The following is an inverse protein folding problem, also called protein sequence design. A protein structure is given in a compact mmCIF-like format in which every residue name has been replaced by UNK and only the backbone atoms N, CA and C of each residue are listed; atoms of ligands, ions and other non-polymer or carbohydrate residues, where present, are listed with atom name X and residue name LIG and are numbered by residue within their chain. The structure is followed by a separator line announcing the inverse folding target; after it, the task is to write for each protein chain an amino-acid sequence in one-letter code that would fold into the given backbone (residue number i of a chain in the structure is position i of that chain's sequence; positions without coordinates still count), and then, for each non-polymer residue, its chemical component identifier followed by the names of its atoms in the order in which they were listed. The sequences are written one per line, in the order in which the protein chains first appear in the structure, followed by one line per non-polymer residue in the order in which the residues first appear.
data_IF_490399565413
#
_entry.id   IF_490399565413
#
_cell.length_a   1.000
_cell.length_b   1.000
_cell.length_c   1.000
_cell.angle_alpha   90.00
_cell.angle_beta   90.00
_cell.angle_gamma   90.00
#
_symmetry.space_group_name_H-M   'P 1'
#
loop_
_entity.id
_entity.type
_entity.pdbx_description
1 polymer ?
#
# COMPACT_ATOMS: atom_id res chain seq x y z
N UNK A 1 -16.38 -3.38 -25.48
CA UNK A 1 -17.12 -3.49 -24.11
C UNK A 1 -17.22 -4.83 -22.91
N UNK A 2 -15.68 -4.35 -22.40
CA UNK A 2 -15.41 -5.58 -21.50
C UNK A 2 -16.22 -5.61 -20.08
N UNK A 3 -16.51 -6.72 -19.65
CA UNK A 3 -16.81 -6.95 -18.32
C UNK A 3 -16.04 -6.24 -16.94
N UNK A 4 -16.43 -5.50 -16.74
CA UNK A 4 -15.46 -4.91 -15.11
C UNK A 4 -15.53 -5.97 -14.37
N UNK A 5 -14.60 -5.84 -13.98
CA UNK A 5 -14.17 -6.46 -12.64
C UNK A 5 -15.31 -6.50 -11.25
N UNK A 6 -16.25 -6.43 -11.96
CA UNK A 6 -17.59 -5.96 -10.59
C UNK A 6 -18.73 -6.89 -10.84
N UNK A 7 -19.19 -7.71 -12.16
CA UNK A 7 -19.97 -8.69 -12.85
C UNK A 7 -20.27 -9.08 -11.68
N UNK A 8 -20.38 -9.45 -10.49
CA UNK A 8 -20.65 -9.94 -9.18
C UNK A 8 -21.82 -9.30 -8.22
N UNK A 9 -21.22 -7.89 -8.61
CA UNK A 9 -22.24 -7.06 -7.63
C UNK A 9 -23.48 -6.98 -7.97
N UNK A 10 -24.04 -7.68 -9.35
CA UNK A 10 -25.35 -7.14 -9.25
C UNK A 10 -26.30 -8.50 -8.43
N UNK A 11 -25.57 -9.18 -8.05
CA UNK A 11 -26.36 -9.73 -6.83
C UNK A 11 -26.28 -9.44 -5.48
N UNK A 12 -25.52 -8.50 -5.05
CA UNK A 12 -26.17 -7.72 -3.91
C UNK A 12 -27.35 -7.08 -4.04
N UNK A 13 -28.34 -6.68 -3.02
CA UNK A 13 -29.15 -5.85 -2.28
C UNK A 13 -28.78 -4.67 -2.33
N UNK A 14 -29.47 -3.53 -3.13
CA UNK A 14 -29.30 -2.31 -3.17
C UNK A 14 -29.69 -1.60 -1.88
N UNK A 15 -29.10 -0.64 -1.18
CA UNK A 15 -30.11 0.16 -0.85
C UNK A 15 -31.63 1.26 -1.17
N UNK A 16 -32.08 0.38 -0.28
CA UNK A 16 -33.35 1.55 -0.58
C UNK A 16 -33.99 3.04 -0.86
N UNK A 17 -32.74 3.71 -0.16
CA UNK A 17 -32.50 5.14 -0.42
C UNK A 17 -31.83 5.52 -1.66
N UNK A 18 -30.16 4.86 -1.60
CA UNK A 18 -29.12 5.75 -2.08
C UNK A 18 -29.04 4.47 -3.41
N UNK A 19 -29.31 3.51 -3.90
CA UNK A 19 -28.84 2.10 -4.66
C UNK A 19 -27.68 1.88 -4.56
N UNK A 20 -26.72 2.45 -3.68
CA UNK A 20 -25.39 1.83 -3.18
C UNK A 20 -25.54 0.24 -2.93
N UNK A 21 -24.67 -1.18 -3.18
CA UNK A 21 -24.64 -2.05 -3.06
C UNK A 21 -24.46 -2.22 -1.20
N UNK A 22 -25.33 -2.93 -0.42
CA UNK A 22 -24.83 -3.25 0.74
C UNK A 22 -24.53 -4.73 0.56
N UNK A 23 -23.44 -4.51 2.09
CA UNK A 23 -22.84 -5.57 2.28
C UNK A 23 -23.82 -6.40 3.29
N UNK A 24 -23.46 -7.91 3.55
CA UNK A 24 -24.23 -9.23 3.98
C UNK A 24 -24.59 -8.76 5.48
N UNK A 25 -23.25 -7.96 6.01
CA UNK A 25 -23.20 -7.87 7.40
C UNK A 25 -23.76 -6.12 7.62
N UNK A 26 -24.21 -5.32 7.23
CA UNK A 26 -23.93 -3.85 7.07
C UNK A 26 -25.29 -4.02 7.42
N UNK A 27 -25.47 -3.31 8.71
CA UNK A 27 -26.37 -2.61 9.62
C UNK A 27 -27.21 -1.51 8.98
N UNK A 28 -26.17 -0.76 8.35
CA UNK A 28 -26.65 0.74 7.83
C UNK A 28 -26.10 0.65 6.42
N UNK A 29 -26.37 1.75 5.88
CA UNK A 29 -25.82 1.81 4.07
C UNK A 29 -24.57 2.50 4.51
N UNK A 30 -23.32 2.41 3.57
CA UNK A 30 -22.49 3.09 4.01
C UNK A 30 -22.19 4.67 3.47
N UNK A 31 -23.30 4.78 2.52
CA UNK A 31 -23.59 5.89 2.09
C UNK A 31 -24.26 6.74 2.50
N UNK A 32 -25.64 6.63 2.75
CA UNK A 32 -27.18 7.29 3.19
C UNK A 32 -26.93 6.52 4.93
N UNK A 33 -26.21 5.98 5.39
CA UNK A 33 -26.67 5.46 6.95
C UNK A 33 -27.93 4.80 7.28
N UNK A 34 -28.83 5.18 6.24
CA UNK A 34 -30.53 4.41 6.06
C UNK A 34 -30.30 2.93 6.51
N UNK A 35 -30.39 2.90 7.95
CA UNK A 35 -30.59 1.17 8.74
C UNK A 35 -31.23 0.40 7.44
N UNK A 36 -30.22 -0.99 7.37
CA UNK A 36 -31.02 -2.17 6.87
C UNK A 36 -31.43 -3.34 7.53
N UNK A 37 -32.82 -3.51 6.59
CA UNK A 37 -34.10 -4.66 7.47
C UNK A 37 -33.06 -5.98 7.82
N UNK A 38 -33.55 -6.03 9.27
CA UNK A 38 -32.57 -7.23 10.11
C UNK A 38 -33.07 -8.38 9.18
N UNK A 39 -32.49 -9.11 8.35
CA UNK A 39 -33.08 -10.44 7.58
C UNK A 39 -31.85 -10.54 6.85
N UNK A 40 -30.84 -10.25 6.74
CA UNK A 40 -29.79 -10.60 5.64
C UNK A 40 -28.20 -11.19 5.51
N UNK A 41 -28.08 -11.06 7.04
CA UNK A 41 -26.31 -11.16 7.88
C UNK A 41 -26.65 -12.27 8.32
N UNK A 42 -26.00 -13.31 8.22
CA UNK A 42 -25.75 -14.70 8.90
C UNK A 42 -24.49 -15.48 7.82
N UNK A 43 -23.49 -14.35 7.77
CA UNK A 43 -22.27 -15.93 7.66
C UNK A 43 -21.89 -16.24 8.70
N UNK A 44 -21.65 -17.21 8.56
CA UNK A 44 -20.84 -18.33 9.98
C UNK A 44 -19.41 -17.68 10.79
N UNK A 45 -19.37 -17.44 11.90
CA UNK A 45 -18.67 -16.72 12.45
C UNK A 45 -17.19 -17.80 12.55
N UNK A 46 -16.23 -18.00 12.16
CA UNK A 46 -15.22 -18.73 12.11
C UNK A 46 -13.96 -18.03 13.25
N UNK A 47 -14.40 -18.49 14.48
CA UNK A 47 -12.88 -18.04 15.22
C UNK A 47 -11.41 -18.56 15.46
N UNK A 48 -10.37 -18.17 15.37
CA UNK A 48 -9.38 -19.01 14.49
C UNK A 48 -8.38 -18.71 15.94
N UNK A 49 -7.31 -18.90 16.22
CA UNK A 49 -6.26 -18.58 17.33
C UNK A 49 -5.21 -18.36 16.58
N UNK A 50 -4.07 -16.84 16.55
CA UNK A 50 -3.32 -16.46 15.00
C UNK A 50 -2.60 -16.21 16.37
N UNK A 51 -1.25 -16.90 15.27
CA UNK A 51 0.21 -16.74 16.00
C UNK A 51 0.50 -15.24 15.38
N UNK A 52 0.90 -14.24 16.02
CA UNK A 52 1.32 -12.83 15.73
C UNK A 52 2.94 -12.35 15.88
N UNK A 53 3.68 -11.79 15.14
CA UNK A 53 4.80 -11.85 14.86
C UNK A 53 4.82 -9.76 15.52
N UNK A 54 4.89 -9.89 16.87
CA UNK A 54 5.04 -8.08 17.38
C UNK A 54 6.05 -7.13 15.92
N UNK A 55 6.93 -7.86 15.65
CA UNK A 55 8.18 -6.98 15.12
C UNK A 55 7.88 -7.00 13.72
N UNK A 56 7.46 -7.99 12.75
CA UNK A 56 8.01 -8.19 11.36
C UNK A 56 7.03 -8.49 10.47
N UNK A 57 5.43 -8.78 11.15
CA UNK A 57 4.05 -9.07 10.19
C UNK A 57 4.27 -10.09 9.71
N UNK A 58 5.48 -11.07 9.30
CA UNK A 58 5.60 -12.19 8.37
C UNK A 58 5.53 -13.44 8.51
N UNK A 59 5.07 -14.81 7.89
CA UNK A 59 5.10 -15.71 8.17
C UNK A 59 5.96 -16.61 9.10
N UNK A 60 5.31 -17.12 10.00
CA UNK A 60 6.21 -18.12 10.97
C UNK A 60 6.70 -19.35 10.87
N UNK A 61 7.74 -19.43 11.31
CA UNK A 61 8.39 -20.62 10.81
C UNK A 61 8.59 -21.07 12.77
N UNK A 62 7.95 -22.88 12.68
CA UNK A 62 8.02 -23.50 14.12
C UNK A 62 9.49 -23.85 14.71
N UNK A 63 10.32 -23.31 15.69
CA UNK A 63 11.64 -23.63 16.08
C UNK A 63 11.38 -24.26 17.33
N UNK A 64 12.10 -25.89 17.10
CA UNK A 64 12.09 -26.78 18.25
C UNK A 64 12.81 -26.91 19.02
N UNK A 65 13.81 -25.42 19.21
CA UNK A 65 14.40 -25.33 20.77
C UNK A 65 13.89 -24.66 21.29
N UNK A 66 12.66 -23.90 21.06
CA UNK A 66 12.67 -23.04 22.17
C UNK A 66 10.60 -23.31 22.10
N UNK A 67 10.21 -24.44 21.20
CA UNK A 67 8.87 -24.83 21.39
C UNK A 67 7.87 -23.22 20.61
N UNK A 68 8.38 -22.98 20.44
CA UNK A 68 7.27 -21.62 19.80
C UNK A 68 7.77 -21.46 18.89
N UNK A 69 6.79 -20.56 17.66
CA UNK A 69 6.78 -19.79 16.23
C UNK A 69 7.64 -18.62 16.56
N UNK A 70 8.92 -18.83 15.52
CA UNK A 70 9.46 -17.61 15.59
C UNK A 70 9.94 -16.85 14.25
N UNK A 71 9.89 -16.18 14.41
CA UNK A 71 9.98 -14.66 12.87
C UNK A 71 11.14 -15.27 12.57
N UNK A 72 11.00 -15.87 11.09
CA UNK A 72 12.25 -15.84 9.98
C UNK A 72 12.85 -14.85 9.67
N UNK A 73 12.07 -13.45 9.97
CA UNK A 73 12.64 -12.23 9.65
C UNK A 73 13.33 -11.39 10.66
N UNK A 74 12.80 -11.18 12.31
CA UNK A 74 13.45 -11.07 13.14
C UNK A 74 13.56 -11.36 14.30
N UNK A 75 13.46 -12.85 13.89
CA UNK A 75 14.09 -13.47 15.32
C UNK A 75 13.40 -13.38 16.36
N UNK A 76 12.59 -12.33 16.54
CA UNK A 76 10.79 -12.50 17.74
C UNK A 76 10.15 -13.42 17.86
N UNK A 77 10.04 -14.45 18.88
CA UNK A 77 9.24 -15.23 19.52
C UNK A 77 7.76 -14.85 19.10
N UNK A 78 6.78 -15.48 18.12
CA UNK A 78 5.57 -15.14 18.39
C UNK A 78 4.66 -14.92 18.79
N UNK A 79 3.38 -14.27 19.68
CA UNK A 79 2.63 -14.25 20.49
C UNK A 79 1.16 -14.74 19.85
N UNK A 80 0.65 -15.74 20.62
CA UNK A 80 -0.87 -16.53 20.46
C UNK A 80 -1.63 -15.76 20.93
N UNK A 81 -2.56 -15.02 19.93
CA UNK A 81 -3.66 -13.99 19.89
C UNK A 81 -4.83 -14.27 19.54
N UNK A 82 -5.36 -14.60 20.61
CA UNK A 82 -7.07 -14.73 20.53
C UNK A 82 -7.82 -13.46 19.82
N UNK A 83 -8.09 -13.67 18.47
CA UNK A 83 -9.12 -12.82 18.33
C UNK A 83 -10.71 -13.00 18.85
N UNK A 84 -11.53 -12.32 18.95
CA UNK A 84 -12.47 -12.87 19.57
C UNK A 84 -13.43 -12.46 18.28
N UNK A 85 -13.29 -11.58 17.18
CA UNK A 85 -14.04 -11.33 16.38
C UNK A 85 -13.69 -12.55 15.13
N UNK A 86 -14.75 -12.70 13.89
CA UNK A 86 -14.45 -13.39 13.28
C UNK A 86 -13.39 -13.44 12.17
N UNK A 87 -12.40 -14.35 11.50
CA UNK A 87 -11.72 -13.57 10.52
C UNK A 87 -12.13 -13.47 9.15
N UNK A 88 -11.88 -12.55 8.26
CA UNK A 88 -12.37 -12.52 7.21
C UNK A 88 -11.59 -12.64 6.57
N UNK A 89 -11.89 -13.87 5.05
CA UNK A 89 -11.27 -14.18 4.27
C UNK A 89 -11.02 -12.99 2.84
N UNK A 90 -10.42 -12.83 2.10
CA UNK A 90 -10.18 -12.64 0.54
C UNK A 90 -11.33 -13.02 -0.35
N UNK A 91 -12.18 -12.25 -1.12
CA UNK A 91 -13.09 -12.82 -2.09
C UNK A 91 -12.67 -13.41 -3.20
N UNK A 92 -10.98 -12.67 -3.17
CA UNK A 92 -10.87 -13.27 -5.04
C UNK A 92 -9.14 -13.20 -4.81
N UNK A 93 -8.43 -13.96 -5.33
CA UNK A 93 -7.07 -13.76 -5.25
C UNK A 93 -6.19 -13.43 -6.48
N UNK A 94 -5.40 -12.57 -6.92
CA UNK A 94 -4.72 -12.72 -8.24
C UNK A 94 -3.22 -13.54 -8.08
N UNK A 95 -3.58 -14.01 -9.14
CA UNK A 95 -2.43 -15.04 -9.80
C UNK A 95 -0.95 -14.74 -10.15
N UNK A 96 -0.15 -14.98 -9.13
CA UNK A 96 1.55 -14.82 -9.55
C UNK A 96 1.63 -15.53 -11.41
N UNK A 97 1.81 -14.03 -12.08
CA UNK A 97 2.81 -14.59 -13.11
C UNK A 97 4.37 -14.22 -13.21
N UNK A 98 4.51 -14.38 -12.12
CA UNK A 98 6.27 -14.28 -11.73
C UNK A 98 6.24 -15.49 -11.06
N UNK A 99 7.67 -16.16 -11.50
CA UNK A 99 7.76 -17.14 -10.78
C UNK A 99 8.95 -17.06 -9.80
N UNK A 100 9.19 -17.87 -8.58
CA UNK A 100 10.41 -17.34 -7.82
C UNK A 100 11.71 -17.14 -8.29
N UNK A 101 12.54 -18.31 -9.88
CA UNK A 101 13.34 -17.77 -9.75
C UNK A 101 13.19 -16.34 -10.77
N UNK A 102 12.42 -16.03 -11.65
CA UNK A 102 12.42 -14.53 -12.18
C UNK A 102 12.32 -13.62 -11.49
N UNK A 103 11.80 -14.20 -9.51
CA UNK A 103 11.69 -12.86 -9.08
C UNK A 103 13.14 -13.19 -7.84
N UNK A 104 13.91 -14.23 -7.87
CA UNK A 104 15.18 -14.15 -7.19
C UNK A 104 15.98 -12.97 -8.54
N UNK A 105 16.29 -12.94 -9.91
CA UNK A 105 16.51 -12.53 -10.57
C UNK A 105 16.51 -11.14 -10.50
N UNK A 106 15.08 -10.95 -10.41
CA UNK A 106 14.81 -8.85 -10.41
C UNK A 106 15.49 -8.51 -9.34
N UNK A 107 15.34 -9.36 -7.89
CA UNK A 107 16.12 -8.48 -7.17
C UNK A 107 17.45 -8.57 -7.54
N UNK A 108 18.02 -9.42 -8.19
CA UNK A 108 19.34 -8.75 -8.65
C UNK A 108 19.76 -8.13 -9.62
N UNK A 109 18.81 -7.94 -10.20
CA UNK A 109 18.96 -6.39 -11.35
C UNK A 109 18.64 -5.45 -10.83
N UNK A 110 17.32 -5.38 -9.78
CA UNK A 110 17.51 -3.90 -8.84
C UNK A 110 18.72 -3.59 -8.32
N UNK A 111 19.29 -4.24 -6.86
CA UNK A 111 20.53 -4.52 -6.26
C UNK A 111 21.45 -3.54 -7.27
N UNK A 112 21.80 -3.67 -8.41
CA UNK A 112 22.18 -3.56 -9.52
C UNK A 112 21.98 -2.28 -10.24
N UNK A 113 21.10 -1.44 -10.12
CA UNK A 113 20.08 -0.35 -10.97
C UNK A 113 20.23 0.56 -9.67
N UNK A 114 20.64 0.42 -8.82
CA UNK A 114 20.28 1.26 -7.28
C UNK A 114 21.13 2.69 -7.26
N UNK A 115 22.27 2.74 -7.92
CA UNK A 115 22.92 3.92 -8.51
C UNK A 115 24.52 4.03 -8.08
N UNK A 116 25.15 5.06 -7.67
CA UNK A 116 26.70 5.69 -7.60
C UNK A 116 27.01 5.04 -6.12
N UNK A 117 26.45 5.81 -5.26
CA UNK A 117 26.33 5.81 -3.66
C UNK A 117 25.77 4.12 -2.79
N UNK A 118 25.75 3.11 -4.12
CA UNK A 118 25.89 2.00 -3.11
C UNK A 118 27.24 1.22 -3.24
N UNK A 119 27.31 0.03 -2.46
CA UNK A 119 28.52 -1.06 -2.88
C UNK A 119 28.57 -1.68 -4.27
N UNK A 120 29.85 -1.17 -4.68
CA UNK A 120 29.54 -1.40 -6.29
C UNK A 120 29.65 -3.34 -6.11
N UNK A 121 29.82 -3.83 -5.01
CA UNK A 121 29.91 -5.24 -5.10
C UNK A 121 28.43 -5.96 -4.60
N UNK A 122 28.02 -4.88 -4.19
CA UNK A 122 26.22 -5.16 -3.83
C UNK A 122 25.60 -6.70 -4.22
N UNK A 123 25.38 -6.23 -6.17
CA UNK A 123 25.08 -7.32 -6.30
C UNK A 123 25.74 -8.53 -6.76
N UNK A 124 26.83 -8.56 -6.34
CA UNK A 124 27.51 -9.97 -6.56
C UNK A 124 27.22 -10.64 -5.62
N UNK A 125 27.64 -9.66 -3.94
CA UNK A 125 28.42 -10.26 -3.18
C UNK A 125 26.57 -10.59 -2.12
N UNK A 126 25.91 -9.79 -2.60
CA UNK A 126 24.31 -10.14 -1.71
C UNK A 126 23.97 -11.77 -1.87
N UNK A 127 23.71 -12.45 -0.95
CA UNK A 127 22.92 -13.76 -0.93
C UNK A 127 21.66 -13.70 -0.96
N UNK A 128 20.63 -14.21 -1.16
CA UNK A 128 19.76 -14.47 -1.35
C UNK A 128 18.73 -15.59 -0.35
N UNK A 129 19.24 -15.25 0.90
CA UNK A 129 18.83 -16.19 2.28
C UNK A 129 17.26 -16.79 1.83
N UNK A 130 16.35 -15.92 1.72
CA UNK A 130 14.72 -17.11 1.92
C UNK A 130 14.26 -15.65 1.03
N UNK A 131 12.71 -16.63 0.34
CA UNK A 131 12.49 -16.19 -0.79
C UNK A 131 11.00 -16.77 -0.25
N UNK A 132 9.90 -15.25 0.02
CA UNK A 132 8.17 -15.82 0.57
C UNK A 132 7.61 -15.58 -0.55
N UNK A 133 6.65 -15.97 -1.26
CA UNK A 133 5.43 -15.82 -1.96
C UNK A 133 4.28 -15.61 -1.03
N UNK A 134 4.26 -14.07 -0.94
CA UNK A 134 3.11 -13.99 -0.24
C UNK A 134 1.47 -13.26 -1.26
N UNK A 135 0.19 -13.65 -0.88
CA UNK A 135 -0.53 -13.09 -0.74
C UNK A 135 -1.20 -11.94 0.19
N UNK A 136 -0.72 -10.87 0.21
CA UNK A 136 -1.06 -9.89 1.09
C UNK A 136 -2.77 -9.49 0.65
N UNK A 137 -3.30 -9.16 2.36
CA UNK A 137 -4.70 -8.80 1.87
C UNK A 137 -4.90 -7.73 1.70
N UNK A 138 -6.09 -7.06 0.59
CA UNK A 138 -6.22 -5.51 0.91
C UNK A 138 -7.44 -4.89 0.26
N UNK A 139 -8.17 -4.18 0.84
CA UNK A 139 -9.27 -3.86 -0.04
C UNK A 139 -9.65 -3.12 -0.85
N UNK A 140 -10.14 -3.57 -1.89
CA UNK A 140 -10.36 -2.59 -3.14
C UNK A 140 -11.59 -1.78 -2.90
N UNK A 141 -11.77 -0.35 -3.42
CA UNK A 141 -13.07 -0.13 -3.89
C UNK A 141 -13.02 1.12 -4.84
N UNK A 142 -14.00 1.29 -5.31
CA UNK A 142 -15.06 2.25 -6.42
C UNK A 142 -15.72 3.06 -5.59
N UNK A 143 -15.53 4.20 -5.72
CA UNK A 143 -16.34 5.16 -5.21
C UNK A 143 -16.63 6.41 -6.68
N UNK A 144 -17.89 6.99 -6.60
CA UNK A 144 -18.59 7.50 -7.67
C UNK A 144 -18.88 8.94 -6.73
N UNK A 145 -18.35 10.00 -6.69
CA UNK A 145 -18.72 11.17 -5.53
C UNK A 145 -19.04 12.37 -5.97
N UNK A 146 -19.39 13.25 -5.17
CA UNK A 146 -19.15 14.62 -5.14
C UNK A 146 -18.21 15.21 -4.43
N UNK A 147 -17.61 15.87 -4.47
CA UNK A 147 -16.53 17.14 -3.97
C UNK A 147 -16.68 18.26 -3.53
N UNK A 148 -16.81 18.63 -2.40
CA UNK A 148 -16.92 20.28 -1.74
C UNK A 148 -15.89 20.29 -1.43
N UNK A 149 -15.42 21.56 -1.87
CA UNK A 149 -13.80 22.00 -1.33
C UNK A 149 -14.14 23.24 -0.80
N UNK A 150 -13.35 23.82 0.08
CA UNK A 150 -13.06 25.15 0.06
C UNK A 150 -11.36 25.56 0.60
N UNK A 151 -11.14 26.91 0.07
CA UNK A 151 -9.37 26.54 0.44
C UNK A 151 -9.17 28.55 0.08
N UNK A 152 -8.00 29.02 0.74
CA UNK A 152 -7.80 30.02 0.41
C UNK A 152 -6.48 30.01 -0.62
N UNK A 153 -6.02 30.51 -1.50
CA UNK A 153 -5.58 30.72 -2.73
C UNK A 153 -4.58 31.75 -3.12
N UNK A 154 -3.64 32.29 -4.05
CA UNK A 154 -3.13 33.26 -4.23
C UNK A 154 -3.70 33.83 -5.92
N UNK A 155 -4.73 33.06 -5.70
CA UNK A 155 -5.29 33.56 -7.52
C UNK A 155 -6.22 34.40 -7.14
N UNK A 156 -7.04 35.54 -7.96
CA UNK A 156 -7.83 36.33 -7.28
C UNK A 156 -7.32 37.49 -6.42
N UNK A 157 -6.20 37.33 -5.41
CA UNK A 157 -6.12 38.03 -4.47
C UNK A 157 -6.31 39.83 -4.01
N UNK A 158 -5.92 40.56 -5.78
CA UNK A 158 -5.83 41.56 -5.75
C UNK A 158 -4.41 42.24 -4.80
N UNK A 159 -5.09 42.85 -4.37
CA UNK A 159 -3.93 44.04 -3.03
C UNK A 159 -3.57 42.66 -1.73
N UNK A 160 -4.65 41.92 -1.34
CA UNK A 160 -4.44 40.62 -0.14
C UNK A 160 -3.39 39.67 -0.75
N UNK A 161 -2.66 38.79 0.18
CA UNK A 161 -1.84 37.35 -0.04
C UNK A 161 -2.76 36.23 -0.76
N UNK A 162 -3.61 36.32 0.23
CA UNK A 162 -5.04 35.18 -0.39
C UNK A 162 -6.52 35.85 -0.52
N UNK A 163 -7.29 34.62 -1.33
CA UNK A 163 -8.57 35.15 -1.50
C UNK A 163 -8.98 33.34 -1.19
N UNK A 164 -10.15 33.52 -0.75
CA UNK A 164 -11.11 32.44 -0.67
C UNK A 164 -11.52 31.86 -2.14
N UNK A 165 -11.40 30.39 -2.12
CA UNK A 165 -12.48 29.77 -3.35
C UNK A 165 -13.06 28.22 -2.97
N UNK A 166 -14.49 28.44 -3.18
CA UNK A 166 -14.96 27.35 -3.18
C UNK A 166 -15.21 26.73 -4.27
N UNK A 167 -15.78 25.07 -4.17
CA UNK A 167 -16.39 24.66 -5.18
C UNK A 167 -16.92 23.74 -5.06
N UNK A 168 -17.60 23.21 -6.52
CA UNK A 168 -17.74 21.49 -6.22
C UNK A 168 -17.45 20.37 -7.58
N UNK A 169 -16.76 19.27 -7.61
CA UNK A 169 -16.07 18.16 -8.07
C UNK A 169 -16.21 17.29 -8.38
N UNK A 170 -16.87 16.79 -9.32
CA UNK A 170 -17.18 15.28 -9.47
C UNK A 170 -16.07 14.69 -9.41
N UNK A 171 -15.54 13.53 -9.21
CA UNK A 171 -14.48 12.13 -8.58
C UNK A 171 -15.14 11.05 -8.84
N UNK A 172 -14.40 10.32 -9.63
CA UNK A 172 -14.44 8.92 -9.69
C UNK A 172 -12.86 8.21 -9.70
N UNK A 173 -13.05 7.14 -8.51
CA UNK A 173 -11.65 6.54 -8.09
C UNK A 173 -12.24 4.94 -8.66
N UNK A 174 -11.66 4.30 -9.07
CA UNK A 174 -11.61 3.28 -9.61
C UNK A 174 -10.36 2.12 -9.18
N UNK A 175 -10.55 1.15 -8.51
CA UNK A 175 -10.12 -0.02 -8.37
C UNK A 175 -8.67 0.54 -6.92
N UNK A 176 -9.03 1.43 -6.15
CA UNK A 176 -8.71 2.08 -5.63
C UNK A 176 -8.02 0.79 -4.43
N UNK A 177 -6.31 0.94 -4.23
CA UNK A 177 -6.33 0.03 -3.04
C UNK A 177 -5.96 0.04 -1.45
N UNK A 178 -6.30 -0.21 -0.60
CA UNK A 178 -6.26 0.22 0.43
C UNK A 178 -5.53 -1.19 1.50
N UNK A 179 -4.40 -0.63 1.81
CA UNK A 179 -3.50 -2.07 2.71
C UNK A 179 -4.77 -2.54 3.74
N UNK A 180 -4.36 -3.92 3.89
CA UNK A 180 -5.19 -5.07 5.16
C UNK A 180 -3.77 -5.41 5.42
N UNK A 181 -2.62 -5.56 4.72
CA UNK A 181 -1.61 -6.35 5.54
C UNK A 181 -0.54 -5.96 6.21
N UNK A 182 -0.56 -6.98 7.17
CA UNK A 182 0.79 -6.73 8.32
C UNK A 182 2.13 -7.23 7.99
N UNK A 183 2.30 -7.89 6.97
CA UNK A 183 3.54 -7.99 6.70
C UNK A 183 3.76 -6.90 5.82
N UNK A 184 3.35 -5.86 4.74
CA UNK A 184 3.71 -5.23 4.05
C UNK A 184 3.79 -4.01 4.64
N UNK A 185 4.49 -2.73 4.68
CA UNK A 185 4.67 -1.55 4.42
C UNK A 185 3.19 -0.77 3.91
N UNK A 186 2.51 0.71 4.25
CA UNK A 186 1.71 1.08 3.58
C UNK A 186 2.32 1.56 1.91
N UNK A 187 3.41 2.11 2.49
CA UNK A 187 4.49 2.43 1.46
C UNK A 187 4.83 1.75 0.24
N UNK A 188 5.30 0.63 0.77
CA UNK A 188 4.92 -0.78 0.08
C UNK A 188 4.33 -1.28 -0.66
N UNK A 189 3.44 -1.19 -0.20
CA UNK A 189 2.26 -1.40 -0.91
C UNK A 189 1.33 -0.40 -2.33
N UNK A 190 1.77 0.69 -1.96
CA UNK A 190 1.47 2.10 -2.80
C UNK A 190 2.46 1.71 -3.92
N UNK A 191 3.13 1.38 -3.66
CA UNK A 191 4.59 0.79 -5.19
C UNK A 191 4.01 -0.01 -5.80
N UNK A 192 3.43 -1.08 -5.38
CA UNK A 192 3.00 -2.57 -5.58
C UNK A 192 1.41 -2.43 -6.19
N UNK A 193 0.14 -1.67 -5.60
CA UNK A 193 -0.77 -1.34 -6.05
C UNK A 193 -0.92 -0.92 -7.87
N UNK A 194 -0.39 -0.29 -8.08
CA UNK A 194 -0.65 0.65 -9.76
C UNK A 194 -0.75 -0.31 -10.65
N UNK A 195 0.20 -1.82 -10.25
CA UNK A 195 0.92 -2.57 -11.64
C UNK A 195 0.28 -3.95 -11.40
N UNK A 196 -0.57 -3.93 -10.39
CA UNK A 196 -1.42 -5.18 -10.47
C UNK A 196 -3.34 -5.27 -11.65
N UNK A 197 -2.90 -6.26 -12.23
CA UNK A 197 -4.29 -6.71 -12.99
C UNK A 197 -5.35 -7.22 -12.40
N UNK A 198 -6.05 -6.22 -11.90
CA UNK A 198 -7.55 -7.09 -10.73
C UNK A 198 -8.63 -7.42 -12.14
N UNK A 199 -8.29 -7.76 -12.83
CA UNK A 199 -9.32 -8.52 -14.31
C UNK A 199 -8.68 -10.14 -13.97
N UNK A 200 -7.59 -10.16 -13.57
CA UNK A 200 -6.89 -12.03 -13.71
C UNK A 200 -7.38 -11.86 -12.61
N UNK A 201 -8.09 -11.78 -11.37
CA UNK A 201 -8.41 -12.40 -10.08
C UNK A 201 -9.17 -13.49 -10.08
N UNK A 202 -9.02 -14.43 -9.57
CA UNK A 202 -10.07 -15.54 -9.28
C UNK A 202 -10.34 -16.10 -7.93
N UNK A 203 -11.63 -16.76 -7.85
CA UNK A 203 -12.25 -17.16 -6.30
C UNK A 203 -11.03 -17.86 -5.16
N UNK A 204 -10.10 -18.91 -6.01
CA UNK A 204 -9.51 -19.49 -4.88
C UNK A 204 -7.69 -19.32 -5.34
N UNK A 205 -7.20 -19.04 -4.39
CA UNK A 205 -5.58 -18.74 -4.72
C UNK A 205 -5.32 -19.83 -5.48
N UNK A 206 -4.34 -19.80 -6.48
CA UNK A 206 -3.68 -20.89 -7.56
C UNK A 206 -2.97 -21.39 -6.10
N UNK A 207 -2.21 -23.18 -7.09
CA UNK A 207 -0.96 -23.66 -5.95
C UNK A 207 0.19 -23.08 -6.60
N UNK A 208 0.97 -22.05 -5.20
CA UNK A 208 2.12 -22.08 -5.21
C UNK A 208 2.77 -22.36 -3.98
N UNK A 209 3.84 -23.21 -4.16
CA UNK A 209 4.42 -23.77 -2.89
C UNK A 209 5.04 -23.05 -1.77
N UNK A 210 5.26 -22.68 -1.20
CA UNK A 210 5.88 -21.79 0.25
C UNK A 210 4.94 -21.07 0.29
N UNK A 211 4.12 -20.68 -0.71
CA UNK A 211 3.53 -19.14 -0.07
C UNK A 211 2.48 -19.12 1.06
N UNK A 212 2.85 -18.13 1.59
CA UNK A 212 1.43 -17.28 2.90
C UNK A 212 0.75 -16.94 2.37
N UNK A 213 -0.77 -17.08 2.86
CA UNK A 213 -1.61 -16.29 2.45
C UNK A 213 -1.89 -15.32 3.96
N UNK A 214 -1.88 -14.26 3.83
CA UNK A 214 -2.49 -13.15 4.98
C UNK A 214 -3.81 -13.52 4.85
N UNK A 215 -4.42 -13.11 6.51
CA UNK A 215 -5.78 -12.71 6.45
C UNK A 215 -6.42 -11.43 7.13
N UNK A 216 -7.39 -11.13 6.49
CA UNK A 216 -7.82 -9.70 7.25
C UNK A 216 -7.91 -9.83 8.74
N UNK A 217 -7.13 -8.84 9.37
CA UNK A 217 -6.96 -8.40 10.61
C UNK A 217 -7.85 -7.88 11.29
N UNK A 218 -8.85 -6.89 10.72
CA UNK A 218 -9.37 -6.00 10.80
C UNK A 218 -11.08 -6.46 10.52
N UNK A 219 -12.19 -6.41 11.33
CA UNK A 219 -13.32 -6.87 11.04
C UNK A 219 -13.88 -5.78 10.13
N UNK A 220 -14.47 -5.84 9.10
CA UNK A 220 -15.67 -5.21 8.08
C UNK A 220 -15.76 -3.70 8.66
N UNK A 221 -16.32 -3.66 10.05
CA UNK A 221 -16.88 -2.51 10.66
C UNK A 221 -15.81 -1.34 10.62
N UNK A 222 -13.94 -1.71 11.07
CA UNK A 222 -13.52 -1.14 11.47
C UNK A 222 -12.70 -0.49 9.72
N UNK A 223 -12.98 -1.42 9.14
CA UNK A 223 -12.37 -1.86 7.63
C UNK A 223 -13.07 -0.26 7.24
N UNK A 224 -14.32 -0.21 7.42
CA UNK A 224 -15.10 1.09 6.97
C UNK A 224 -14.65 2.42 6.97
N UNK A 225 -14.10 2.86 8.08
CA UNK A 225 -13.72 3.81 8.68
C UNK A 225 -11.96 4.21 7.72
N UNK A 226 -11.27 2.96 7.18
CA UNK A 226 -9.87 2.72 6.65
C UNK A 226 -10.33 3.25 5.42
N UNK A 227 -11.42 2.97 4.56
CA UNK A 227 -11.72 3.41 3.75
C UNK A 227 -12.39 4.85 3.51
N UNK A 228 -13.20 4.80 4.18
CA UNK A 228 -13.87 6.48 4.21
C UNK A 228 -12.46 7.33 4.58
N UNK A 229 -11.46 7.15 5.06
CA UNK A 229 -10.09 8.10 5.32
C UNK A 229 -9.53 7.99 4.44
N UNK A 230 -9.49 7.09 3.46
CA UNK A 230 -8.87 6.70 2.04
C UNK A 230 -9.55 7.52 0.79
N UNK A 231 -10.72 7.29 1.24
CA UNK A 231 -11.93 8.53 0.02
C UNK A 231 -11.70 10.10 0.50
N UNK A 232 -11.44 10.21 1.69
CA UNK A 232 -11.15 11.69 2.15
C UNK A 232 -10.00 12.24 1.74
N UNK A 233 -8.71 11.60 1.77
CA UNK A 233 -7.51 11.53 1.25
C UNK A 233 -7.68 11.61 -0.44
N UNK A 234 -7.79 10.90 -1.13
CA UNK A 234 -8.22 11.16 -2.81
C UNK A 234 -8.89 12.44 -3.03
N UNK A 235 -9.99 12.40 -2.11
CA UNK A 235 -10.85 13.88 -2.62
C UNK A 235 -10.03 15.29 -2.36
N UNK A 236 -9.23 15.25 -1.24
CA UNK A 236 -8.80 16.53 -0.65
C UNK A 236 -7.33 16.49 -1.82
N UNK A 237 -6.41 15.03 -2.60
CA UNK A 237 -5.82 14.93 -3.73
C UNK A 237 -6.65 15.91 -4.82
N UNK A 238 -7.87 15.23 -5.15
CA UNK A 238 -8.04 15.43 -6.22
C UNK A 238 -8.83 17.07 -6.30
N UNK A 239 -9.34 17.41 -5.23
CA UNK A 239 -10.37 18.91 -5.60
C UNK A 239 -8.85 19.79 -5.11
N UNK A 240 -7.69 19.94 -4.82
CA UNK A 240 -6.67 20.70 -5.06
C UNK A 240 -5.95 20.44 -6.36
N UNK A 241 -6.25 19.93 -7.41
CA UNK A 241 -5.77 20.07 -8.73
C UNK A 241 -7.10 21.15 -9.35
N UNK A 242 -8.53 21.69 -8.69
CA UNK A 242 -9.08 22.76 -9.25
C UNK A 242 -8.92 23.94 -8.49
N UNK A 243 -8.00 23.98 -7.77
CA UNK A 243 -7.91 25.50 -7.07
C UNK A 243 -7.00 26.41 -7.79
N UNK A 244 -7.67 27.30 -8.33
CA UNK A 244 -6.50 28.12 -8.93
C UNK A 244 -5.36 28.97 -8.41
N UNK A 245 -4.64 28.95 -9.09
CA UNK A 245 -3.30 29.44 -8.16
C UNK A 245 -1.95 28.40 -8.16
N UNK A 246 -1.24 29.06 -7.69
CA UNK A 246 0.12 28.21 -7.44
C UNK A 246 0.22 27.72 -6.10
N UNK A 247 -0.56 28.64 -4.97
CA UNK A 247 0.02 28.78 -3.39
C UNK A 247 -1.39 28.55 -3.17
N UNK A 248 -1.17 27.60 -2.20
CA UNK A 248 -3.08 26.70 -1.61
C UNK A 248 -2.53 26.86 -0.01
N UNK A 249 -3.50 27.11 0.66
CA UNK A 249 -3.34 26.87 2.11
C UNK A 249 -5.58 26.82 2.81
N UNK A 250 -5.33 26.53 4.03
CA UNK A 250 -6.59 25.99 4.67
C UNK A 250 -7.33 25.08 3.83
N UNK A 251 -7.01 24.01 3.18
CA UNK A 251 -7.84 22.81 2.17
C UNK A 251 -8.68 22.35 2.79
N UNK A 252 -10.17 22.69 2.89
CA UNK A 252 -10.98 21.62 3.54
C UNK A 252 -11.91 20.51 2.46
N UNK A 253 -12.26 19.50 2.32
CA UNK A 253 -12.73 19.09 1.55
C UNK A 253 -14.32 18.11 2.29
N UNK A 254 -14.94 18.05 1.14
CA UNK A 254 -15.99 16.70 2.09
C UNK A 254 -16.96 16.62 0.84
N UNK A 255 -17.24 15.19 1.05
CA UNK A 255 -17.08 14.25 -0.01
C UNK A 255 -18.75 13.29 0.39
N UNK A 256 -19.17 13.80 -0.47
CA UNK A 256 -20.65 13.33 -0.73
C UNK A 256 -20.54 11.44 -1.63
N UNK A 257 -20.60 10.18 -1.47
CA UNK A 257 -20.53 9.21 -2.06
C UNK A 257 -22.21 9.21 -2.52
N UNK A 258 -21.91 8.80 -4.08
CA UNK A 258 -22.94 8.39 -4.46
C UNK A 258 -23.22 6.86 -4.40
N UNK A 259 -22.15 6.19 -5.18
CA UNK A 259 -21.85 5.12 -5.32
C UNK A 259 -20.44 4.75 -4.66
N UNK A 260 -20.68 3.67 -3.93
CA UNK A 260 -19.02 3.37 -2.99
C UNK A 260 -19.33 1.67 -3.36
N UNK A 261 -18.19 0.73 -3.76
CA UNK A 261 -18.16 -0.75 -4.09
C UNK A 261 -16.87 -0.63 -3.25
N UNK A 262 -17.15 -2.15 -2.40
CA UNK A 262 -15.71 -2.57 -2.08
C UNK A 262 -15.34 -4.27 -1.89
N UNK A 263 -14.44 -4.50 -2.25
CA UNK A 263 -13.98 -6.28 -2.10
C UNK A 263 -12.64 -6.37 -1.84
N UNK A 264 -12.93 -7.45 -1.18
CA UNK A 264 -10.88 -8.16 -0.48
C UNK A 264 -11.22 -8.99 -1.35
N UNK A 265 -9.19 -8.58 -1.70
CA UNK A 265 -8.38 -9.25 -2.56
C UNK A 265 -7.14 -9.56 -2.11
N UNK A 266 -6.54 -10.97 -2.38
CA UNK A 266 -5.35 -11.28 -1.84
C UNK A 266 -4.79 -11.18 -3.05
N UNK A 267 -3.28 -10.51 -3.02
CA UNK A 267 -2.26 -9.38 -3.87
C UNK A 267 -0.94 -10.35 -4.28
N UNK A 268 -0.84 -11.15 -4.91
CA UNK A 268 0.83 -11.76 -4.93
C UNK A 268 1.85 -10.88 -5.16
N UNK A 269 2.86 -11.29 -4.02
CA UNK A 269 4.39 -10.52 -3.86
C UNK A 269 5.08 -11.63 -3.84
N UNK A 270 6.36 -11.45 -3.50
CA UNK A 270 7.46 -11.44 -3.10
C UNK A 270 8.32 -11.17 -2.03
N UNK A 271 7.88 -11.78 -0.95
CA UNK A 271 9.00 -10.81 1.13
C UNK A 271 10.54 -11.70 0.54
N UNK A 272 11.66 -11.06 0.32
CA UNK A 272 12.84 -11.68 0.27
C UNK A 272 13.64 -11.28 1.19
N UNK A 273 14.43 -11.81 1.86
CA UNK A 273 15.18 -11.45 2.54
C UNK A 273 16.97 -11.85 1.99
N UNK A 274 17.96 -10.98 2.01
CA UNK A 274 18.82 -11.15 1.73
C UNK A 274 20.12 -10.56 2.50
N UNK A 275 21.32 -11.33 2.56
CA UNK A 275 22.28 -10.88 3.52
C UNK A 275 23.50 -9.96 2.25
N UNK A 276 24.37 -9.07 3.14
CA UNK A 276 25.32 -8.78 2.41
C UNK A 276 26.39 -8.12 3.91
N UNK A 277 27.22 -8.56 3.97
CA UNK A 277 28.17 -8.08 4.69
C UNK A 277 27.54 -8.84 6.56
N UNK A 278 27.10 -9.73 6.66
CA UNK A 278 26.66 -9.96 7.97
C UNK A 278 25.36 -9.60 8.48
N UNK A 279 25.35 -8.62 7.31
CA UNK A 279 23.41 -7.56 7.62
C UNK A 279 22.85 -8.06 6.93
N UNK A 280 21.17 -8.06 7.51
CA UNK A 280 20.42 -8.69 6.83
C UNK A 280 19.32 -7.43 6.14
N UNK A 281 19.08 -7.91 5.06
CA UNK A 281 18.50 -6.87 4.21
C UNK A 281 16.82 -7.02 3.61
N UNK A 282 15.52 -6.47 3.26
CA UNK A 282 14.45 -6.70 2.74
C UNK A 282 14.56 -6.32 1.80
N UNK A 283 14.20 -7.00 0.41
CA UNK A 283 13.27 -6.53 -0.85
C UNK A 283 11.95 -7.39 -1.02
N UNK A 284 11.12 -6.58 -1.83
CA UNK A 284 9.68 -7.20 -2.16
C UNK A 284 9.69 -6.81 -3.88
N UNK A 285 9.62 -8.04 -4.64
CA UNK A 285 9.09 -8.23 -5.65
C UNK A 285 7.72 -8.30 -5.82
N UNK A 286 6.98 -7.13 -7.44
CA UNK A 286 5.88 -7.45 -7.79
C UNK A 286 4.99 -9.02 -8.21
N UNK A 287 4.08 -10.06 -7.51
CA UNK A 287 4.22 -11.45 -8.16
C UNK A 287 3.81 -11.01 -9.44
N UNK A 288 3.18 -9.99 -10.49
CA UNK A 288 2.67 -10.27 -11.55
C UNK A 288 3.44 -9.47 -12.51
N UNK A 289 4.56 -8.67 -11.96
CA UNK A 289 5.67 -7.53 -12.92
C UNK A 289 6.94 -7.88 -12.04
N UNK A 290 7.92 -8.43 -12.97
CA UNK A 290 9.42 -8.61 -11.87
C UNK A 290 10.08 -6.96 -12.01
N UNK A 291 9.35 -6.36 -13.02
CA UNK A 291 10.24 -5.37 -13.12
C UNK A 291 9.94 -3.85 -11.94
N UNK A 292 9.19 -4.96 -11.26
CA UNK A 292 8.80 -3.89 -9.94
C UNK A 292 9.54 -4.46 -8.59
N UNK A 293 10.68 -4.09 -8.10
CA UNK A 293 11.63 -4.90 -7.47
C UNK A 293 11.62 -3.61 -6.87
N UNK A 294 11.92 -3.58 -4.75
CA UNK A 294 11.99 -2.51 -4.30
C UNK A 294 12.62 -3.05 -2.93
N UNK A 295 13.33 -2.04 -2.55
CA UNK A 295 13.66 -2.76 -0.71
C UNK A 295 14.33 -1.99 0.09
N UNK A 296 15.22 -2.00 0.81
CA UNK A 296 15.91 -1.50 1.74
C UNK A 296 17.52 -1.94 1.29
N UNK A 297 18.41 -1.24 0.77
CA UNK A 297 19.57 -1.12 0.82
C UNK A 297 21.37 -0.60 1.82
N UNK A 298 22.13 -1.21 1.43
CA UNK A 298 23.26 -0.48 2.20
C UNK A 298 23.65 0.71 1.52
N UNK A 299 24.25 1.71 2.49
CA UNK A 299 24.59 2.95 1.65
C UNK A 299 26.31 2.54 1.46
N UNK A 300 27.27 3.03 0.61
CA UNK A 300 28.38 2.99 0.90
C UNK A 300 28.91 4.21 1.61
N UNK A 301 29.78 4.47 2.92
CA UNK A 301 29.98 5.05 3.39
C UNK A 301 31.38 5.76 3.26
N UNK A 302 32.18 5.19 2.55
CA UNK A 302 33.27 5.77 1.78
C UNK A 302 32.95 6.48 0.34
N UNK A 303 32.28 6.51 -0.54
CA UNK A 303 31.36 6.90 -1.64
C UNK A 303 30.46 7.80 -1.18
N UNK A 304 29.90 8.01 0.01
CA UNK A 304 29.26 9.10 0.57
C UNK A 304 30.02 10.53 0.86
N UNK A 305 31.46 9.66 1.90
CA UNK A 305 32.45 10.52 2.75
C UNK A 305 33.38 10.98 0.82
N UNK A 306 33.83 10.33 0.22
CA UNK A 306 34.07 11.07 -0.78
C UNK A 306 33.65 12.38 -1.64
N UNK A 307 31.75 12.19 -1.17
CA UNK A 307 30.87 12.94 -2.40
C UNK A 307 31.21 13.93 -1.34
N UNK A 308 31.28 13.92 0.05
CA UNK A 308 30.91 15.20 0.79
C UNK A 308 32.18 16.08 0.78
N UNK A 309 33.62 15.65 1.15
CA UNK A 309 34.91 15.82 0.71
C UNK A 309 35.05 16.91 -0.56
N UNK A 310 34.12 16.43 -1.32
CA UNK A 310 34.58 16.72 -3.55
C UNK A 310 33.66 18.19 -2.88
N UNK A 311 32.94 18.05 -2.35
CA UNK A 311 31.46 19.38 -2.18
C UNK A 311 32.07 20.61 -1.56
N UNK A 312 32.64 20.21 -0.39
CA UNK A 312 33.27 20.88 0.73
C UNK A 312 34.45 21.86 -0.20
N UNK A 313 35.40 20.98 -1.03
CA UNK A 313 36.52 21.25 -1.36
C UNK A 313 35.80 22.05 -2.82
N UNK A 314 35.22 21.90 -3.33
CA UNK A 314 34.77 22.36 -4.63
C UNK A 314 33.85 24.15 -3.84
N UNK A 315 33.15 23.99 -2.85
CA UNK A 315 32.94 25.38 -2.62
C UNK A 315 33.73 26.05 -2.08
N UNK A 316 34.61 25.65 -1.35
CA UNK A 316 36.07 26.75 -1.00
C UNK A 316 37.21 27.18 -2.45
N UNK A 317 36.63 26.70 -3.60
CA UNK A 317 37.38 26.65 -4.45
C UNK A 317 37.01 28.29 -5.21
N UNK A 318 35.25 27.96 -5.51
CA UNK A 318 34.50 28.65 -5.49
C UNK A 318 34.77 29.57 -4.87
N UNK A 319 34.84 29.77 -3.45
CA UNK A 319 34.52 31.18 -2.68
C UNK A 319 36.12 31.47 -2.82
N UNK A 320 37.44 30.64 -2.95
CA UNK A 320 38.76 31.67 -3.28
C UNK A 320 38.52 31.99 -4.62
N UNK A 321 37.96 31.55 -5.64
CA UNK A 321 37.83 32.46 -6.67
C UNK A 321 37.48 33.64 -6.76
N UNK A 322 36.47 33.58 -5.92
CA UNK A 322 35.16 34.63 -5.67
C UNK A 322 36.15 35.81 -4.78
N UNK A 323 36.74 35.91 -4.16
CA UNK A 323 37.66 36.55 -2.96
C UNK A 323 38.82 36.93 -3.87
N UNK A 324 39.33 35.89 -4.54
CA UNK A 324 40.76 36.54 -5.78
C UNK A 324 40.11 37.90 -6.81
N UNK A 325 38.83 37.39 -7.51
CA UNK A 325 38.04 38.67 -8.48
C UNK A 325 37.70 39.83 -7.45
N UNK A 326 36.98 39.78 -6.44
CA UNK A 326 36.78 40.81 -5.42
C UNK A 326 37.51 42.08 -5.00
N UNK A 327 39.17 41.03 -4.53
CA UNK A 327 40.09 41.73 -4.29
C UNK A 327 41.03 42.60 -5.13
N UNK A 328 40.81 42.58 -6.63
CA UNK A 328 41.13 43.51 -7.66
C UNK A 328 40.59 44.22 -8.22
#
# INVERSE_FOLDING_TARGET
MGASAWDDDRTKPGCGRCGSPLEPEDLRCAVCFLPVPAGQGGAARAVARILRCDGCGAALTYDVKVQAPKCAFCGSVARLEETEDPIEEADAYLPFRVDPATARQAVKSWLGSLGWFRPADLATEATVAELTPLWFVAWTFDVEALVSWAADSNAGAGRAAWAPHSGQVPMTVQAALVSASRGLEEEEVAKLAPHFDLSSAQEAPHEMEGAAIERFAVPRSAARRIIERAVMAQARSHAKQFIPGSRVRKLSAAVLPRRLRTRRYGFPSYVLAYRYREKLYRAIVHGQDARVAFGKAPWSVWKILLAVLGGVAGVAAIAGLIWLFASR
#
